data_IF_809601310311
#
_entry.id   IF_809601310311
#
_cell.length_a   1.000
_cell.length_b   1.000
_cell.length_c   1.000
_cell.angle_alpha   90.00
_cell.angle_beta   90.00
_cell.angle_gamma   90.00
#
_symmetry.space_group_name_H-M   'P 1'
#
loop_
_entity.id
_entity.type
_entity.pdbx_description
1 polymer ?
#
# COMPACT_ATOMS: atom_id res chain seq x y z
N UNK A 1 27.43 -3.21 -46.85
CA UNK A 1 25.64 -3.16 -46.75
C UNK A 1 25.39 -3.14 -44.92
N UNK A 2 26.45 -3.93 -44.46
CA UNK A 2 26.10 -4.36 -43.40
C UNK A 2 26.40 -3.31 -41.44
N UNK A 3 27.36 -2.29 -41.94
CA UNK A 3 28.05 -1.87 -40.50
C UNK A 3 27.09 -0.66 -40.69
N UNK A 4 26.43 -0.20 -41.38
CA UNK A 4 25.60 1.53 -41.86
C UNK A 4 24.28 1.10 -40.62
N UNK A 5 23.72 -0.14 -40.83
CA UNK A 5 22.99 -0.59 -39.84
C UNK A 5 22.66 -0.74 -38.84
N UNK A 6 24.17 -1.51 -38.50
CA UNK A 6 24.69 -2.02 -36.98
C UNK A 6 25.07 -0.30 -36.04
N UNK A 7 25.83 0.72 -36.96
CA UNK A 7 25.47 1.98 -36.50
C UNK A 7 24.26 2.57 -35.77
N UNK A 8 23.59 2.21 -36.62
CA UNK A 8 21.84 3.53 -36.68
C UNK A 8 21.17 2.10 -35.54
N UNK A 9 21.48 0.96 -35.51
CA UNK A 9 20.31 0.44 -34.56
C UNK A 9 21.62 0.39 -32.93
N UNK A 10 22.80 0.66 -32.87
CA UNK A 10 23.69 0.96 -31.56
C UNK A 10 22.97 2.07 -31.40
N UNK A 11 22.81 3.11 -31.87
CA UNK A 11 22.57 4.41 -31.53
C UNK A 11 21.09 5.38 -31.17
N UNK A 12 19.92 4.19 -31.98
CA UNK A 12 18.80 4.12 -31.18
C UNK A 12 18.72 3.38 -30.18
N UNK A 13 19.62 2.38 -29.72
CA UNK A 13 19.25 1.63 -28.64
C UNK A 13 20.53 2.44 -27.34
N UNK A 14 20.98 3.55 -27.82
CA UNK A 14 21.51 4.67 -26.81
C UNK A 14 20.68 5.59 -26.53
N UNK A 15 20.33 5.83 -27.47
CA UNK A 15 19.37 6.76 -27.47
C UNK A 15 17.75 6.52 -27.01
N UNK A 16 17.30 5.50 -27.04
CA UNK A 16 16.13 4.76 -26.31
C UNK A 16 16.51 4.45 -24.45
N UNK A 17 17.67 4.27 -24.12
CA UNK A 17 17.99 3.90 -23.10
C UNK A 17 18.15 5.35 -22.23
N UNK A 18 19.25 6.55 -22.79
CA UNK A 18 19.33 8.09 -22.33
C UNK A 18 17.53 8.11 -22.31
N UNK A 19 16.19 8.03 -22.55
CA UNK A 19 15.77 8.69 -22.59
C UNK A 19 14.51 8.14 -21.94
N UNK A 20 14.70 6.77 -21.64
CA UNK A 20 14.59 6.01 -20.28
C UNK A 20 15.12 6.37 -19.01
N UNK A 21 16.34 6.73 -19.04
CA UNK A 21 16.65 7.41 -17.92
C UNK A 21 16.33 8.84 -17.13
N UNK A 22 15.62 9.47 -18.72
CA UNK A 22 15.31 10.89 -17.94
C UNK A 22 13.35 10.72 -17.56
N UNK A 23 12.86 9.43 -18.04
CA UNK A 23 11.69 9.23 -17.46
C UNK A 23 11.20 9.33 -15.87
N UNK A 24 10.33 10.35 -15.38
CA UNK A 24 10.34 10.45 -14.22
C UNK A 24 10.00 9.01 -13.75
N UNK A 25 10.12 8.86 -12.23
CA UNK A 25 10.24 7.32 -11.61
C UNK A 25 9.48 8.19 -10.63
N UNK A 26 8.34 7.06 -9.51
CA UNK A 26 8.41 7.39 -7.76
C UNK A 26 7.90 6.21 -7.57
N UNK A 27 8.29 5.64 -6.38
CA UNK A 27 7.78 4.29 -5.84
C UNK A 27 7.85 4.76 -3.89
N UNK A 28 7.20 4.21 -3.34
CA UNK A 28 7.07 4.36 -1.82
C UNK A 28 6.86 3.17 -1.09
N UNK A 29 7.31 3.25 0.09
CA UNK A 29 7.16 2.18 1.19
C UNK A 29 6.32 3.42 2.80
N UNK A 30 5.76 2.35 3.24
CA UNK A 30 5.21 3.01 4.67
C UNK A 30 6.19 2.15 5.76
N UNK A 31 6.11 2.66 6.59
CA UNK A 31 6.86 1.95 7.87
C UNK A 31 5.59 2.05 8.92
N UNK A 32 4.69 1.44 9.17
CA UNK A 32 3.64 0.90 10.09
C UNK A 32 4.33 1.46 11.42
N UNK A 33 5.01 0.67 11.51
CA UNK A 33 5.45 0.80 12.78
C UNK A 33 5.76 2.16 13.62
N UNK A 34 6.73 2.94 12.52
CA UNK A 34 7.42 4.55 12.86
C UNK A 34 6.34 5.43 12.81
N UNK A 35 5.43 5.01 11.30
CA UNK A 35 4.35 6.18 10.88
C UNK A 35 5.49 7.50 10.12
N UNK A 36 6.46 6.58 9.11
CA UNK A 36 6.77 7.07 8.50
C UNK A 36 6.83 6.42 6.45
N UNK A 37 7.29 7.21 6.15
CA UNK A 37 6.75 6.92 4.79
C UNK A 37 8.20 7.39 3.64
N UNK A 38 8.68 6.38 3.11
CA UNK A 38 9.98 6.53 2.35
C UNK A 38 9.71 6.72 0.96
N UNK A 39 9.94 7.65 0.27
CA UNK A 39 9.81 7.54 -1.59
C UNK A 39 10.94 8.02 -1.95
N UNK A 40 11.11 6.49 -3.12
CA UNK A 40 11.82 6.55 -3.24
C UNK A 40 11.92 7.57 -5.28
N UNK A 41 13.26 8.54 -5.52
CA UNK A 41 12.06 8.97 -6.82
C UNK A 41 13.34 9.67 -7.43
N UNK A 42 12.70 9.34 -9.23
CA UNK A 42 14.12 10.39 -9.95
C UNK A 42 13.29 10.98 -10.92
N UNK A 43 13.86 12.15 -11.33
CA UNK A 43 13.94 12.98 -12.25
C UNK A 43 12.32 13.60 -11.92
N UNK A 44 11.82 13.98 -11.08
CA UNK A 44 10.79 14.56 -10.46
C UNK A 44 11.36 16.06 -9.38
N UNK A 45 10.31 16.95 -9.99
CA UNK A 45 10.73 18.42 -8.97
C UNK A 45 9.80 18.30 -7.93
N UNK A 46 8.57 17.54 -7.83
CA UNK A 46 7.31 17.79 -6.84
C UNK A 46 6.54 16.37 -6.13
N UNK A 47 6.47 16.37 -5.07
CA UNK A 47 5.54 15.22 -4.75
C UNK A 47 4.99 15.69 -3.44
N UNK A 48 3.16 15.29 -4.42
CA UNK A 48 2.11 15.31 -3.46
C UNK A 48 1.72 14.55 -2.79
N UNK A 49 1.62 14.49 -1.73
CA UNK A 49 1.23 13.77 -0.65
C UNK A 49 -0.69 14.22 -0.31
N UNK A 50 -1.12 13.27 0.27
CA UNK A 50 -2.13 13.43 0.58
C UNK A 50 -2.59 12.17 1.48
N UNK A 51 -3.29 12.36 2.38
CA UNK A 51 -3.93 11.16 3.50
C UNK A 51 -5.28 11.24 4.01
N UNK A 52 -5.79 10.19 3.52
CA UNK A 52 -7.59 10.19 3.83
C UNK A 52 -7.82 8.87 5.04
N UNK A 53 -8.49 9.75 5.99
CA UNK A 53 -8.85 8.64 6.95
C UNK A 53 -9.86 7.64 6.13
N UNK A 54 -9.66 6.05 6.96
CA UNK A 54 -10.07 5.24 6.07
C UNK A 54 -10.78 4.11 7.37
N UNK A 55 -12.09 3.64 7.32
CA UNK A 55 -12.61 2.25 8.07
C UNK A 55 -12.74 1.41 7.31
N UNK A 56 -11.54 0.96 8.41
CA UNK A 56 -11.29 -0.81 7.51
C UNK A 56 -12.28 -1.84 7.62
N UNK A 57 -13.21 -1.51 8.58
CA UNK A 57 -14.46 -2.62 8.53
C UNK A 57 -15.33 -2.38 7.64
N UNK A 58 -15.67 -0.92 7.60
CA UNK A 58 -16.37 -0.71 6.30
C UNK A 58 -15.68 -1.15 4.75
N UNK A 59 -14.54 -0.90 4.90
CA UNK A 59 -13.94 -1.07 3.48
C UNK A 59 -14.34 -2.66 3.11
N UNK A 60 -13.92 -3.56 4.01
CA UNK A 60 -13.48 -5.15 3.92
C UNK A 60 -15.15 -5.80 3.77
N UNK A 61 -15.63 -5.42 4.84
CA UNK A 61 -17.42 -5.40 4.44
C UNK A 61 -18.06 -5.33 3.08
N UNK A 62 -17.95 -4.60 2.68
CA UNK A 62 -17.89 -4.06 1.22
C UNK A 62 -17.16 -4.48 -0.01
N UNK A 63 -16.16 -4.59 0.45
CA UNK A 63 -15.62 -5.30 -0.61
C UNK A 63 -14.23 -6.02 0.13
N UNK A 64 -14.29 -7.58 0.14
CA UNK A 64 -13.26 -8.31 1.52
C UNK A 64 -12.27 -8.55 0.58
N UNK A 65 -12.44 -8.20 -0.88
CA UNK A 65 -11.16 -8.36 -2.00
C UNK A 65 -10.01 -6.95 -2.26
N UNK A 66 -10.40 -6.03 -1.26
CA UNK A 66 -9.66 -4.65 -1.45
C UNK A 66 -8.30 -4.91 -1.19
N UNK A 67 -7.86 -5.86 -0.06
CA UNK A 67 -6.60 -6.09 -0.30
C UNK A 67 -5.84 -6.36 -1.09
N UNK A 68 -6.10 -7.28 -1.90
CA UNK A 68 -5.54 -8.22 -3.27
C UNK A 68 -5.50 -6.91 -4.29
N UNK A 69 -7.10 -5.83 -4.18
CA UNK A 69 -6.80 -5.06 -5.09
C UNK A 69 -5.35 -3.96 -4.97
N UNK A 70 -5.09 -3.33 -4.00
CA UNK A 70 -3.84 -2.42 -2.98
C UNK A 70 -3.17 -3.47 -3.50
N UNK A 71 -2.72 -4.61 -3.31
CA UNK A 71 -1.65 -5.22 -3.53
C UNK A 71 -1.17 -5.46 -5.41
N UNK A 72 -1.80 -5.45 -6.03
CA UNK A 72 -2.31 -5.87 -7.49
C UNK A 72 -1.90 -4.30 -7.87
N UNK A 73 -2.35 -3.41 -7.13
CA UNK A 73 -2.27 -2.01 -8.26
C UNK A 73 -1.28 -1.21 -7.28
N UNK A 74 -0.30 -1.56 -6.65
CA UNK A 74 0.87 -0.88 -6.05
C UNK A 74 1.75 0.55 -7.19
N UNK A 75 1.79 -0.64 -8.31
CA UNK A 75 2.59 -0.51 -9.25
C UNK A 75 1.68 0.30 -10.34
N UNK A 76 0.62 -0.05 -10.60
CA UNK A 76 -0.41 0.17 -11.66
C UNK A 76 -1.39 1.83 -11.49
N UNK A 77 -1.81 3.00 -12.56
CA UNK A 77 -2.28 3.83 -12.37
C UNK A 77 -3.88 3.15 -12.43
N UNK A 78 -4.22 2.96 -10.93
CA UNK A 78 -5.74 2.05 -10.84
C UNK A 78 -6.88 3.02 -10.55
N UNK A 79 -7.25 2.60 -11.58
CA UNK A 79 -8.93 3.18 -12.19
C UNK A 79 -9.77 3.04 -11.01
N UNK A 80 -9.82 2.02 -10.25
CA UNK A 80 -10.73 1.30 -9.40
C UNK A 80 -10.46 2.17 -7.96
N UNK A 81 -9.29 2.60 -7.87
CA UNK A 81 -9.08 3.25 -6.59
C UNK A 81 -9.45 4.74 -6.96
N UNK A 82 -9.25 5.20 -8.03
CA UNK A 82 -10.03 6.37 -8.34
C UNK A 82 -11.46 6.88 -8.21
N UNK A 83 -12.44 5.74 -8.35
CA UNK A 83 -13.80 5.93 -8.33
C UNK A 83 -14.27 5.90 -7.17
N UNK A 84 -13.42 5.07 -6.19
CA UNK A 84 -13.85 5.08 -4.44
C UNK A 84 -13.29 6.43 -4.29
N UNK A 85 -12.50 6.94 -4.35
CA UNK A 85 -11.69 7.68 -3.25
C UNK A 85 -11.65 9.44 -3.85
N UNK A 86 -11.87 9.64 -5.81
CA UNK A 86 -12.11 10.49 -6.56
C UNK A 86 -12.63 11.25 -6.27
N UNK A 87 -14.08 11.73 -4.74
CA UNK A 87 -14.46 12.42 -4.06
C UNK A 87 -14.44 12.68 -3.05
N UNK A 88 -13.42 12.38 -2.41
CA UNK A 88 -13.26 12.34 -1.30
C UNK A 88 -12.12 13.71 -0.73
N UNK A 89 -12.67 14.38 -0.04
CA UNK A 89 -11.35 15.53 0.29
C UNK A 89 -10.17 14.88 1.00
N UNK A 90 -9.08 15.06 0.80
CA UNK A 90 -7.65 14.63 1.64
C UNK A 90 -8.23 14.79 3.47
N UNK A 91 -7.80 13.94 4.45
CA UNK A 91 -7.57 14.88 5.68
C UNK A 91 -6.54 15.40 6.06
N UNK A 92 -5.26 15.34 5.23
CA UNK A 92 -4.09 15.95 5.58
C UNK A 92 -3.84 16.16 3.91
N UNK A 93 -2.96 17.22 3.53
CA UNK A 93 -2.38 17.36 1.85
C UNK A 93 -1.09 18.00 2.19
N UNK A 94 -0.53 18.18 1.40
CA UNK A 94 1.29 18.72 1.45
C UNK A 94 1.94 18.22 0.70
N UNK A 95 3.09 19.69 -0.10
CA UNK A 95 3.86 19.10 -1.94
C UNK A 95 5.22 19.21 -0.74
N UNK A 96 5.76 18.91 -1.14
CA UNK A 96 7.48 18.74 -1.06
C UNK A 96 8.02 18.89 -2.30
N UNK A 97 9.14 20.05 -2.37
CA UNK A 97 9.40 20.60 -3.24
C UNK A 97 10.92 19.73 -3.72
N UNK A 98 11.60 19.04 -4.53
CA UNK A 98 12.59 18.25 -4.53
C UNK A 98 13.78 19.50 -5.08
N UNK A 99 15.06 19.53 -4.29
CA UNK A 99 15.83 20.61 -4.58
C UNK A 99 16.62 19.95 -5.90
N UNK A 100 16.73 21.32 -7.00
CA UNK A 100 17.17 21.20 -8.71
C UNK A 100 18.76 19.96 -8.59
N UNK A 101 19.62 20.24 -7.76
CA UNK A 101 20.61 19.26 -7.67
C UNK A 101 20.11 17.86 -7.03
N UNK A 102 19.19 17.13 -6.73
CA UNK A 102 18.76 16.39 -6.50
C UNK A 102 17.63 15.44 -7.67
N UNK A 103 17.29 16.26 -8.50
CA UNK A 103 16.34 15.85 -9.68
C UNK A 103 16.90 15.08 -10.48
N UNK A 104 18.25 15.34 -11.06
CA UNK A 104 18.90 13.74 -11.96
C UNK A 104 19.53 13.31 -11.35
N UNK A 105 19.29 13.07 -10.11
CA UNK A 105 20.42 11.93 -9.60
C UNK A 105 19.56 10.54 -9.52
N UNK A 106 19.66 9.60 -9.59
CA UNK A 106 19.31 8.11 -9.74
C UNK A 106 19.00 7.89 -8.17
N UNK A 107 17.82 7.11 -7.73
CA UNK A 107 17.37 6.60 -7.16
C UNK A 107 17.87 7.82 -5.25
N UNK A 108 17.18 9.13 -5.39
CA UNK A 108 17.10 9.63 -3.97
C UNK A 108 15.82 9.19 -3.50
N UNK A 109 15.78 9.21 -2.16
CA UNK A 109 14.85 9.26 -1.01
C UNK A 109 14.54 10.16 -0.25
N UNK A 110 13.28 10.67 -0.39
CA UNK A 110 12.59 11.81 0.42
C UNK A 110 12.05 11.08 1.49
N UNK A 111 11.95 11.41 3.05
CA UNK A 111 11.68 10.91 4.04
C UNK A 111 10.30 11.72 4.64
N UNK A 112 9.05 11.56 4.45
CA UNK A 112 8.38 12.17 5.15
C UNK A 112 7.67 11.48 6.37
N UNK A 113 7.11 11.93 7.60
CA UNK A 113 6.94 11.17 8.67
C UNK A 113 5.38 11.83 8.58
N UNK A 114 4.59 11.02 9.20
CA UNK A 114 3.07 11.33 9.48
C UNK A 114 2.92 11.67 11.08
N UNK A 115 2.09 13.00 10.46
CA UNK A 115 1.96 13.78 11.45
C UNK A 115 1.51 12.86 12.86
N UNK A 116 1.77 13.46 14.02
CA UNK A 116 1.36 12.59 14.70
C UNK A 116 -0.26 12.53 15.40
N UNK A 117 -1.36 13.20 14.66
CA UNK A 117 -2.22 12.89 15.12
C UNK A 117 -2.92 12.50 14.25
N UNK A 118 -2.22 12.19 13.30
CA UNK A 118 -3.09 10.99 12.44
C UNK A 118 -2.37 9.66 12.17
N UNK A 119 -1.05 9.26 12.69
CA UNK A 119 -0.52 7.64 13.44
C UNK A 119 -1.58 7.18 13.87
N UNK A 120 -2.15 7.53 14.65
CA UNK A 120 -3.23 6.58 15.53
C UNK A 120 -4.48 6.14 14.92
N UNK A 121 -4.56 6.58 13.68
CA UNK A 121 -5.95 6.52 12.08
C UNK A 121 -5.08 5.61 10.93
N UNK A 122 -5.91 4.69 10.82
CA UNK A 122 -5.31 3.95 9.11
C UNK A 122 -6.08 5.11 8.54
N UNK A 123 -5.12 5.08 7.31
CA UNK A 123 -4.95 6.18 6.03
C UNK A 123 -4.82 5.33 4.87
N UNK A 124 -5.43 6.08 4.08
CA UNK A 124 -5.30 5.47 2.52
C UNK A 124 -4.39 6.85 2.43
N UNK A 125 -2.87 6.15 1.68
CA UNK A 125 -1.67 7.01 0.97
C UNK A 125 -2.09 7.52 -0.59
N UNK A 126 -2.30 8.33 -0.66
CA UNK A 126 -2.33 9.18 -2.18
C UNK A 126 -0.88 9.92 -2.23
N UNK A 127 0.27 9.16 -3.12
CA UNK A 127 1.39 9.90 -3.54
C UNK A 127 1.27 10.27 -5.25
N UNK A 128 1.40 11.64 -5.59
CA UNK A 128 0.72 11.71 -6.83
C UNK A 128 2.57 13.03 -7.37
N UNK A 129 3.01 12.82 -8.26
CA UNK A 129 3.93 13.55 -8.86
C UNK A 129 3.78 13.41 -10.72
N UNK A 130 3.66 14.89 -10.85
CA UNK A 130 3.54 15.11 -12.48
C UNK A 130 2.33 14.23 -12.89
N UNK A 131 2.69 13.50 -13.93
CA UNK A 131 1.66 12.27 -14.33
C UNK A 131 1.39 10.95 -13.39
N UNK A 132 2.41 10.61 -12.15
CA UNK A 132 2.36 9.62 -12.02
C UNK A 132 1.96 10.01 -10.52
N UNK A 133 1.00 8.57 -10.17
CA UNK A 133 0.19 8.65 -9.16
C UNK A 133 0.32 6.84 -8.80
N UNK A 134 0.54 7.01 -6.83
CA UNK A 134 0.42 6.09 -6.67
C UNK A 134 -0.35 5.74 -5.11
N UNK A 135 -0.65 4.83 -4.44
CA UNK A 135 -1.82 4.60 -3.11
C UNK A 135 -1.12 2.99 -2.61
N UNK A 136 -0.82 3.35 -1.38
CA UNK A 136 -0.63 2.01 -0.44
C UNK A 136 -1.50 2.83 1.15
N UNK A 137 -1.55 1.94 2.37
CA UNK A 137 -2.46 1.87 2.73
C UNK A 137 -1.67 2.41 4.60
N UNK A 138 -1.37 2.83 5.56
CA UNK A 138 -0.95 3.21 6.48
C UNK A 138 -2.11 2.58 7.31
N UNK A 139 -1.59 1.38 8.14
CA UNK A 139 -2.36 0.68 9.52
C UNK A 139 -1.87 0.79 10.58
N UNK A 140 -2.69 1.91 11.25
CA UNK A 140 -2.36 2.32 12.86
C UNK A 140 -1.97 0.84 13.71
N UNK A 141 -2.53 -0.29 13.36
CA UNK A 141 -2.26 -1.50 14.39
C UNK A 141 -0.98 -2.31 14.28
N UNK A 142 -0.62 -2.30 15.09
CA UNK A 142 0.90 -3.37 15.40
C UNK A 142 0.29 -4.87 15.87
N UNK A 143 -0.54 -5.35 15.24
CA UNK A 143 -1.56 -6.80 15.19
C UNK A 143 -0.37 -7.43 14.12
N UNK A 144 -0.54 -8.73 14.48
CA UNK A 144 0.14 -9.77 13.71
C UNK A 144 -0.98 -10.83 13.97
N UNK A 145 -1.17 -11.42 12.65
CA UNK A 145 -2.02 -12.39 12.45
C UNK A 145 -1.51 -13.66 12.45
N UNK A 146 -1.70 -15.09 13.08
CA UNK A 146 -1.10 -16.63 13.07
C UNK A 146 -2.16 -17.26 12.91
N UNK A 147 -2.02 -18.28 11.43
CA UNK A 147 -2.89 -19.19 11.24
C UNK A 147 -2.51 -20.31 11.34
N UNK A 148 -3.28 -21.20 11.85
CA UNK A 148 -2.49 -22.58 11.79
C UNK A 148 -3.76 -23.57 11.45
N UNK A 149 -3.71 -23.54 9.45
CA UNK A 149 -4.97 -24.14 9.17
C UNK A 149 -5.24 -25.63 9.42
N UNK A 150 -4.54 -26.32 9.78
CA UNK A 150 -4.29 -28.04 10.14
C UNK A 150 -5.37 -28.06 11.16
N UNK A 151 -5.58 -26.85 12.16
CA UNK A 151 -6.55 -26.81 13.68
C UNK A 151 -7.50 -25.99 13.11
N UNK A 152 -7.49 -25.32 12.27
CA UNK A 152 -8.53 -24.18 12.36
C UNK A 152 -8.41 -22.77 13.26
N UNK A 153 -7.14 -23.00 13.79
CA UNK A 153 -6.91 -22.16 14.82
C UNK A 153 -6.39 -20.63 14.12
N UNK A 154 -6.99 -19.37 14.41
CA UNK A 154 -6.29 -18.07 14.25
C UNK A 154 -5.51 -17.08 15.59
N UNK A 155 -4.57 -16.69 15.82
CA UNK A 155 -4.08 -16.06 16.62
C UNK A 155 -3.96 -14.90 16.60
N UNK A 156 -4.18 -13.26 16.84
CA UNK A 156 -3.78 -12.34 17.34
C UNK A 156 -2.31 -12.31 18.29
N UNK A 157 -1.29 -11.11 17.62
CA UNK A 157 -0.25 -10.98 18.63
C UNK A 157 -0.07 -9.51 18.52
N UNK A 158 0.87 -9.02 19.27
CA UNK A 158 1.29 -7.70 19.45
C UNK A 158 2.75 -7.60 18.90
N UNK A 159 3.63 -6.76 18.76
CA UNK A 159 5.61 -6.92 18.39
C UNK A 159 5.86 -7.52 19.34
N UNK A 160 5.38 -7.73 20.54
CA UNK A 160 6.32 -8.62 21.69
C UNK A 160 5.65 -10.11 21.43
N UNK A 161 5.02 -10.57 19.81
CA UNK A 161 4.28 -11.68 19.98
C UNK A 161 3.21 -12.06 21.64
N UNK A 162 3.31 -10.77 22.32
CA UNK A 162 2.29 -11.15 23.42
C UNK A 162 0.80 -11.33 22.68
N UNK A 163 -0.39 -12.30 23.30
CA UNK A 163 -1.57 -12.41 22.93
C UNK A 163 -2.05 -11.31 23.01
N UNK A 164 -3.47 -10.94 22.20
CA UNK A 164 -4.00 -9.82 21.97
C UNK A 164 -5.35 -10.49 22.51
N UNK A 165 -6.08 -10.38 23.67
CA UNK A 165 -7.25 -11.00 24.40
C UNK A 165 -8.75 -10.08 23.78
N UNK A 166 -9.73 -10.24 22.96
CA UNK A 166 -10.87 -9.39 22.65
C UNK A 166 -10.42 -8.61 21.57
N UNK A 167 -9.60 -9.23 20.58
CA UNK A 167 -9.49 -8.96 19.21
C UNK A 167 -10.69 -9.20 18.44
N UNK A 168 -11.53 -8.40 18.30
CA UNK A 168 -12.69 -7.95 16.75
C UNK A 168 -11.76 -8.92 15.97
N UNK A 169 -12.26 -10.43 15.49
CA UNK A 169 -11.89 -11.19 14.38
C UNK A 169 -13.31 -11.45 13.45
N UNK A 170 -13.31 -11.18 11.95
CA UNK A 170 -14.39 -11.38 11.08
C UNK A 170 -14.20 -11.91 9.90
N UNK A 171 -14.32 -13.09 9.72
CA UNK A 171 -14.09 -14.06 8.61
C UNK A 171 -14.79 -13.90 7.26
N UNK A 172 -14.61 -14.38 6.32
CA UNK A 172 -14.97 -14.28 5.06
C UNK A 172 -14.52 -15.71 4.78
N UNK A 173 -15.30 -16.39 3.88
CA UNK A 173 -15.13 -17.19 2.87
C UNK A 173 -15.16 -17.37 1.26
N UNK A 174 -14.50 -17.73 0.48
CA UNK A 174 -14.50 -17.66 -0.88
C UNK A 174 -15.15 -18.68 -0.99
N UNK A 175 -16.07 -18.73 -1.89
CA UNK A 175 -16.71 -20.19 -3.08
C UNK A 175 -16.18 -20.34 -4.18
N UNK A 176 -16.35 -21.22 -4.89
CA UNK A 176 -15.76 -21.91 -5.97
C UNK A 176 -15.74 -20.83 -7.12
N UNK A 177 -17.03 -20.09 -7.14
CA UNK A 177 -17.35 -19.21 -8.00
C UNK A 177 -16.52 -18.12 -7.97
N UNK A 178 -15.67 -17.12 -7.21
CA UNK A 178 -14.81 -16.32 -6.81
C UNK A 178 -15.83 -15.19 -5.69
N UNK A 179 -17.30 -15.88 -5.63
CA UNK A 179 -17.83 -15.19 -5.06
C UNK A 179 -17.71 -15.16 -2.91
N UNK A 180 -17.46 -13.89 -2.52
CA UNK A 180 -17.25 -14.05 -0.89
C UNK A 180 -18.06 -13.49 -0.36
N UNK A 181 -18.52 -14.32 0.87
CA UNK A 181 -19.48 -14.41 2.05
C UNK A 181 -19.65 -14.15 3.20
N UNK A 182 -19.72 -13.48 3.82
CA UNK A 182 -19.68 -13.86 6.03
C UNK A 182 -19.63 -15.30 5.84
N UNK A 183 -18.36 -15.68 6.51
CA UNK A 183 -18.30 -17.04 7.54
C UNK A 183 -18.66 -16.73 8.75
N UNK A 184 -17.66 -15.92 9.81
CA UNK A 184 -18.22 -15.63 11.00
C UNK A 184 -17.45 -14.46 11.66
N UNK A 185 -17.82 -14.44 12.82
CA UNK A 185 -17.16 -13.23 13.60
C UNK A 185 -17.05 -13.86 15.07
N UNK A 186 -16.54 -12.67 15.94
CA UNK A 186 -16.46 -12.68 17.14
C UNK A 186 -15.10 -12.24 17.97
N UNK A 187 -14.58 -12.23 18.99
CA UNK A 187 -13.38 -12.22 19.57
C UNK A 187 -12.27 -13.12 20.32
N UNK A 188 -11.60 -12.97 20.12
CA UNK A 188 -9.82 -13.66 20.51
C UNK A 188 -10.44 -14.03 22.07
N UNK A 189 -9.75 -14.98 22.61
CA UNK A 189 -9.96 -15.40 23.79
C UNK A 189 -8.34 -14.94 25.09
N UNK A 190 -8.91 -15.45 25.80
CA UNK A 190 -7.41 -15.10 26.75
C UNK A 190 -6.37 -15.18 26.36
N UNK A 191 -5.91 -16.44 25.22
CA UNK A 191 -4.73 -16.66 24.68
C UNK A 191 -4.56 -15.97 23.39
N UNK A 192 -5.49 -15.15 23.47
CA UNK A 192 -5.52 -14.46 22.01
C UNK A 192 -6.01 -15.31 20.59
N UNK A 193 -6.83 -16.28 20.81
CA UNK A 193 -7.24 -17.39 20.03
C UNK A 193 -8.23 -17.39 19.79
N UNK A 194 -8.42 -17.33 18.41
CA UNK A 194 -10.10 -17.61 17.78
C UNK A 194 -10.18 -19.02 16.91
N UNK A 195 -11.16 -19.68 16.56
CA UNK A 195 -11.44 -21.01 16.32
C UNK A 195 -11.65 -20.35 14.95
N UNK A 196 -11.68 -21.01 14.14
CA UNK A 196 -11.87 -20.71 12.39
C UNK A 196 -13.19 -21.85 12.37
N UNK A 197 -13.26 -23.14 12.67
CA UNK A 197 -13.83 -24.18 12.41
C UNK A 197 -15.43 -23.69 13.66
N UNK A 198 -16.73 -24.06 12.76
CA UNK A 198 -18.17 -24.06 13.40
C UNK A 198 -17.93 -24.79 14.35
N UNK A 199 -18.62 -24.89 15.45
CA UNK A 199 -19.17 -25.42 16.49
C UNK A 199 -19.52 -26.38 15.92
N UNK A 200 -19.91 -27.93 16.14
CA UNK A 200 -20.94 -29.12 15.83
C UNK A 200 -22.15 -29.05 16.37
#
# INVERSE_FOLDING_TARGET
>A
MDKISEEYDKSNKKLTKELREKEPKISFTIDNKEGKIIIVHSNISEIDIKLYFIDLETMFTRDPKISEIIEKDKNKDSSQMKENFGFVQPNYSTNIKIPAEKINKNDNSTLFEIPKEYKSKNLFVEIKSESLKMFDIYLSSNLYVVITESIGELKVIDNNLKPIIKAYVKVYSELDNDEIQFYKDGYTDLNGKFNLFLPN
#
